data_IF_739795496690
#
_entry.id   IF_739795496690
#
_cell.length_a   1.000
_cell.length_b   1.000
_cell.length_c   1.000
_cell.angle_alpha   90.00
_cell.angle_beta   90.00
_cell.angle_gamma   90.00
#
_symmetry.space_group_name_H-M   'P 1'
#
loop_
_entity.id
_entity.type
_entity.pdbx_description
1 polymer ?
#
# COMPACT_ATOMS: atom_id res chain seq x y z
N UNK A 1 8.47 18.46 -16.19
CA UNK A 1 7.51 17.30 -16.70
C UNK A 1 6.28 16.85 -15.31
N UNK A 2 6.79 16.71 -14.27
CA UNK A 2 5.74 16.09 -12.83
C UNK A 2 4.50 17.43 -12.91
N UNK A 3 4.99 18.82 -12.85
CA UNK A 3 3.85 20.30 -12.80
C UNK A 3 2.95 20.00 -14.41
N UNK A 4 3.76 19.11 -15.46
CA UNK A 4 2.52 19.54 -17.04
C UNK A 4 1.84 18.12 -16.45
N UNK A 5 2.23 16.87 -15.96
CA UNK A 5 1.12 15.81 -15.60
C UNK A 5 -0.01 16.24 -14.62
N UNK A 6 0.33 17.43 -13.21
CA UNK A 6 -0.63 17.53 -12.60
C UNK A 6 -1.63 18.91 -13.42
N UNK A 7 -0.72 19.86 -14.12
CA UNK A 7 -1.76 20.97 -14.84
C UNK A 7 -2.95 19.54 -15.84
N UNK A 8 -2.52 18.86 -16.64
CA UNK A 8 -3.26 17.71 -17.37
C UNK A 8 -4.74 16.96 -16.51
N UNK A 9 -4.20 16.81 -15.37
CA UNK A 9 -5.43 16.44 -15.05
C UNK A 9 -5.96 17.12 -13.87
N UNK A 10 -5.95 18.48 -13.40
CA UNK A 10 -6.72 19.44 -13.49
C UNK A 10 -7.46 20.01 -14.43
N UNK A 11 -7.11 19.61 -15.55
CA UNK A 11 -7.57 20.22 -17.13
C UNK A 11 -8.69 18.92 -17.36
N UNK A 12 -8.47 17.80 -17.04
CA UNK A 12 -9.07 16.32 -17.26
C UNK A 12 -10.78 16.90 -16.29
N UNK A 13 -10.15 17.12 -14.74
CA UNK A 13 -11.46 17.34 -13.65
C UNK A 13 -12.34 18.23 -14.09
N UNK A 14 -11.71 19.62 -14.66
CA UNK A 14 -12.31 20.84 -15.13
C UNK A 14 -13.12 21.24 -16.57
N UNK A 15 -12.69 19.58 -17.45
CA UNK A 15 -13.63 19.40 -18.43
C UNK A 15 -14.73 18.84 -17.88
N UNK A 16 -14.76 17.57 -17.28
CA UNK A 16 -15.78 16.86 -16.34
C UNK A 16 -16.81 17.79 -16.02
N UNK A 17 -16.03 18.56 -15.13
CA UNK A 17 -16.91 19.78 -13.86
C UNK A 17 -17.87 20.23 -14.69
N UNK A 18 -17.00 21.11 -15.61
CA UNK A 18 -17.88 22.05 -16.64
C UNK A 18 -19.12 21.37 -17.08
N UNK A 19 -18.86 20.51 -17.95
CA UNK A 19 -19.90 19.43 -18.64
C UNK A 19 -21.32 18.78 -18.21
N UNK A 20 -20.16 18.85 -16.55
CA UNK A 20 -21.73 17.79 -15.49
C UNK A 20 -22.46 19.55 -14.34
N UNK A 21 -21.76 20.53 -15.06
CA UNK A 21 -22.59 21.94 -14.73
C UNK A 21 -23.62 22.28 -15.93
N UNK A 22 -23.83 21.83 -16.77
CA UNK A 22 -24.28 22.12 -18.13
C UNK A 22 -23.46 23.44 -19.12
N UNK A 23 -21.87 23.47 -18.53
CA UNK A 23 -20.95 24.10 -19.36
C UNK A 23 -20.67 23.49 -20.72
N UNK A 24 -21.12 23.83 -22.18
CA UNK A 24 -20.52 22.87 -23.08
C UNK A 24 -19.61 24.16 -24.05
N UNK A 25 -18.33 23.68 -24.05
CA UNK A 25 -17.30 24.11 -24.88
C UNK A 25 -17.00 22.90 -26.16
N UNK A 26 -17.09 23.86 -27.53
CA UNK A 26 -16.91 22.97 -28.48
C UNK A 26 -15.89 22.12 -28.37
N UNK A 27 -14.37 22.79 -27.81
CA UNK A 27 -13.08 21.45 -27.76
C UNK A 27 -12.99 20.77 -27.32
N UNK A 28 -13.93 21.07 -25.89
CA UNK A 28 -13.72 19.81 -24.84
C UNK A 28 -14.11 18.58 -25.17
N UNK A 29 -14.72 18.28 -25.96
CA UNK A 29 -14.62 16.55 -26.37
C UNK A 29 -13.88 16.20 -27.23
N UNK A 30 -12.86 17.00 -27.93
CA UNK A 30 -11.28 16.78 -28.31
C UNK A 30 -10.18 16.60 -27.27
N UNK A 31 -10.68 17.84 -26.44
CA UNK A 31 -9.29 17.81 -25.53
C UNK A 31 -9.50 16.59 -24.29
N UNK A 32 -11.11 16.30 -23.77
CA UNK A 32 -11.34 15.16 -22.96
C UNK A 32 -10.44 13.60 -23.52
N UNK A 33 -10.32 13.85 -24.90
CA UNK A 33 -9.91 12.23 -25.55
C UNK A 33 -8.42 12.48 -25.22
N UNK A 34 -7.82 13.45 -25.75
CA UNK A 34 -6.30 13.77 -25.64
C UNK A 34 -5.96 13.30 -23.88
N UNK A 35 -6.18 13.91 -23.54
CA UNK A 35 -6.25 14.04 -21.73
C UNK A 35 -6.16 12.22 -21.26
N UNK A 36 -7.38 11.62 -21.89
CA UNK A 36 -7.76 10.43 -21.39
C UNK A 36 -6.65 9.69 -21.77
N UNK A 37 -6.68 9.32 -23.04
CA UNK A 37 -5.35 9.02 -24.02
C UNK A 37 -4.20 8.78 -23.26
N UNK A 38 -3.69 9.89 -22.44
CA UNK A 38 -2.54 10.72 -22.11
C UNK A 38 -2.29 9.70 -20.69
N UNK A 39 -3.16 9.36 -19.98
CA UNK A 39 -3.44 9.09 -18.57
C UNK A 39 -3.49 7.46 -18.79
N UNK A 40 -4.47 7.19 -19.58
CA UNK A 40 -4.53 5.51 -19.93
C UNK A 40 -3.48 5.07 -20.67
N UNK A 41 -2.74 5.82 -21.69
CA UNK A 41 -0.88 5.09 -21.90
C UNK A 41 0.19 4.62 -20.87
N UNK A 42 -0.12 5.28 -19.31
CA UNK A 42 0.82 4.77 -18.60
C UNK A 42 -0.02 4.23 -17.32
N UNK A 43 1.30 2.89 -16.99
CA UNK A 43 0.72 2.02 -16.11
C UNK A 43 -0.31 2.25 -14.75
N UNK A 44 0.92 3.53 -14.37
CA UNK A 44 0.31 3.99 -12.99
C UNK A 44 -1.09 4.72 -13.23
N UNK A 45 -1.23 5.57 -13.91
CA UNK A 45 -2.10 6.38 -13.83
C UNK A 45 -3.45 5.74 -13.97
N UNK A 46 -2.91 4.64 -15.52
CA UNK A 46 -4.14 4.28 -15.62
C UNK A 46 -5.12 3.61 -14.48
N UNK A 47 -4.52 3.00 -13.49
CA UNK A 47 -4.93 1.95 -12.15
C UNK A 47 -6.39 3.45 -11.38
N UNK A 48 -5.25 4.63 -11.98
CA UNK A 48 -5.47 5.79 -11.16
C UNK A 48 -6.99 6.49 -11.59
N UNK A 49 -7.42 5.73 -12.64
CA UNK A 49 -8.26 7.12 -13.45
C UNK A 49 -9.70 6.71 -13.13
N UNK A 50 -10.14 7.87 -12.80
CA UNK A 50 -12.19 7.67 -12.02
C UNK A 50 -12.34 6.73 -12.95
N UNK A 51 -13.83 5.82 -12.11
CA UNK A 51 -14.55 5.30 -12.93
C UNK A 51 -15.31 5.92 -13.97
N UNK A 52 -15.87 7.19 -13.98
CA UNK A 52 -16.45 7.81 -14.67
C UNK A 52 -15.82 7.94 -16.11
N UNK A 53 -14.17 8.25 -15.91
CA UNK A 53 -13.27 7.79 -17.10
C UNK A 53 -13.08 6.71 -17.94
N UNK A 54 -13.07 5.64 -16.78
CA UNK A 54 -13.10 4.58 -17.41
C UNK A 54 -14.04 4.53 -18.74
N UNK A 55 -14.94 4.15 -17.91
CA UNK A 55 -16.46 3.55 -18.18
C UNK A 55 -16.71 4.58 -18.99
N UNK A 56 -16.97 6.31 -19.59
CA UNK A 56 -17.38 6.95 -20.40
C UNK A 56 -16.14 7.13 -21.81
N UNK A 57 -16.16 6.32 -22.53
CA UNK A 57 -14.83 6.87 -23.22
C UNK A 57 -15.17 8.16 -24.43
N UNK A 58 -16.63 8.82 -24.42
CA UNK A 58 -16.30 9.67 -25.07
C UNK A 58 -17.03 10.96 -23.82
N UNK A 59 -17.01 12.07 -24.29
CA UNK A 59 -17.45 13.24 -23.02
C UNK A 59 -19.05 13.28 -23.07
N UNK A 60 -19.56 12.99 -24.34
CA UNK A 60 -20.74 12.49 -24.39
C UNK A 60 -21.70 11.38 -23.49
N UNK A 61 -20.54 10.22 -23.35
CA UNK A 61 -21.07 9.10 -22.22
C UNK A 61 -21.14 9.82 -20.53
N UNK A 62 -20.43 10.86 -20.19
CA UNK A 62 -20.43 11.33 -19.00
C UNK A 62 -21.76 11.75 -18.02
N UNK A 63 -22.39 12.91 -19.37
CA UNK A 63 -23.54 13.33 -18.63
C UNK A 63 -24.47 12.16 -18.61
N UNK A 64 -25.33 10.95 -19.07
CA UNK A 64 -25.76 10.21 -18.77
C UNK A 64 -25.30 9.83 -17.09
N UNK A 65 -24.44 9.44 -17.58
CA UNK A 65 -23.69 8.41 -16.08
C UNK A 65 -24.05 9.56 -15.00
N UNK A 66 -23.27 10.66 -14.97
CA UNK A 66 -23.77 11.20 -13.86
C UNK A 66 -24.70 12.36 -13.28
N UNK A 67 -25.75 12.19 -14.19
CA UNK A 67 -27.10 12.93 -14.30
C UNK A 67 -28.07 11.79 -13.46
N UNK A 68 -27.84 10.50 -13.47
CA UNK A 68 -28.67 9.46 -13.02
C UNK A 68 -28.08 9.44 -11.36
N UNK A 69 -26.80 9.75 -11.39
CA UNK A 69 -26.07 9.18 -9.27
C UNK A 69 -26.51 10.50 -9.04
N UNK A 70 -26.27 11.86 -9.22
CA UNK A 70 -26.72 12.83 -8.64
C UNK A 70 -27.51 14.32 -9.28
N UNK A 71 -28.29 14.73 -8.18
CA UNK A 71 -29.18 15.60 -8.56
C UNK A 71 -28.80 17.21 -8.45
N UNK A 72 -27.98 17.20 -7.46
CA UNK A 72 -27.67 19.27 -7.53
C UNK A 72 -25.97 19.30 -8.49
N UNK A 73 -25.95 20.31 -8.92
CA UNK A 73 -24.83 20.51 -9.50
C UNK A 73 -23.41 20.60 -8.26
N UNK A 74 -23.66 21.07 -7.10
CA UNK A 74 -22.80 21.17 -6.25
C UNK A 74 -22.25 19.42 -5.87
N UNK A 75 -23.39 18.41 -5.71
CA UNK A 75 -22.92 16.94 -5.34
C UNK A 75 -21.92 16.52 -6.74
N UNK A 76 -22.87 16.69 -7.66
CA UNK A 76 -21.68 16.31 -8.90
C UNK A 76 -20.02 16.71 -9.17
N UNK A 77 -19.86 17.65 -8.62
CA UNK A 77 -18.57 18.75 -8.62
C UNK A 77 -18.12 18.14 -7.36
N UNK A 78 -18.53 18.02 -6.20
CA UNK A 78 -17.97 17.03 -4.98
C UNK A 78 -16.91 15.52 -5.32
N UNK A 79 -18.72 14.91 -6.39
CA UNK A 79 -18.20 13.50 -6.48
C UNK A 79 -16.98 13.73 -7.79
N UNK A 80 -17.03 14.72 -8.69
CA UNK A 80 -15.72 14.52 -9.53
C UNK A 80 -14.51 14.63 -8.61
N UNK A 81 -14.10 15.87 -7.81
CA UNK A 81 -13.06 16.12 -7.12
C UNK A 81 -12.50 15.22 -6.00
N UNK A 82 -13.96 14.20 -5.62
CA UNK A 82 -13.19 13.75 -4.62
C UNK A 82 -12.70 11.65 -5.60
N UNK A 83 -12.87 11.66 -7.00
CA UNK A 83 -12.63 10.85 -7.58
C UNK A 83 -11.56 11.02 -8.10
N UNK A 84 -11.08 11.83 -8.54
CA UNK A 84 -9.72 12.86 -8.67
C UNK A 84 -8.38 12.60 -7.73
N UNK A 85 -8.74 12.57 -6.58
CA UNK A 85 -7.96 13.00 -5.42
C UNK A 85 -7.11 11.73 -4.98
N UNK A 86 -7.12 10.35 -6.03
CA UNK A 86 -5.94 9.62 -5.87
C UNK A 86 -4.92 9.40 -7.06
N UNK A 87 -5.62 10.27 -8.02
CA UNK A 87 -4.62 10.70 -9.27
C UNK A 87 -3.81 11.90 -8.83
N UNK A 88 -4.53 12.78 -8.29
CA UNK A 88 -3.95 14.21 -7.76
C UNK A 88 -2.69 14.17 -7.07
N UNK A 89 -3.31 13.07 -6.01
CA UNK A 89 -2.22 12.83 -4.59
C UNK A 89 -0.93 11.70 -5.61
N UNK A 90 -1.05 11.37 -6.11
CA UNK A 90 0.08 10.50 -7.00
C UNK A 90 0.77 11.20 -7.91
N UNK A 91 0.67 12.38 -8.44
CA UNK A 91 0.95 13.47 -9.16
C UNK A 91 1.94 14.42 -8.80
N UNK A 92 1.19 14.40 -7.19
CA UNK A 92 1.94 15.84 -6.66
C UNK A 92 3.18 14.81 -5.85
N UNK A 93 3.46 14.02 -6.45
CA UNK A 93 4.34 12.71 -5.61
C UNK A 93 4.30 12.01 -4.17
N UNK A 94 2.94 11.73 -4.18
CA UNK A 94 2.77 10.78 -2.69
C UNK A 94 2.96 9.47 -3.58
N UNK A 95 4.28 9.02 -4.13
CA UNK A 95 4.29 7.74 -4.68
C UNK A 95 4.26 6.69 -3.59
N UNK A 96 4.79 7.11 -2.31
CA UNK A 96 4.97 6.26 -1.65
C UNK A 96 3.63 5.59 -0.97
N UNK A 97 2.35 6.72 -1.54
CA UNK A 97 1.23 6.31 -0.83
C UNK A 97 0.44 4.96 -1.77
N UNK A 98 1.40 5.11 -2.65
CA UNK A 98 0.91 3.92 -3.82
C UNK A 98 1.17 2.78 -3.12
N UNK A 99 2.34 2.33 -2.85
CA UNK A 99 2.66 1.27 -1.66
C UNK A 99 1.83 1.07 -0.65
N UNK A 100 1.94 1.80 0.07
CA UNK A 100 1.50 2.21 1.62
C UNK A 100 -0.10 1.72 1.06
N UNK A 101 -1.42 1.89 0.26
CA UNK A 101 -2.60 1.41 -0.28
C UNK A 101 -2.40 0.22 -0.88
N UNK A 102 -1.58 -0.62 -1.38
CA UNK A 102 -1.26 -1.63 -2.04
C UNK A 102 -1.23 -2.27 -0.96
N UNK A 103 -0.46 -2.03 0.31
CA UNK A 103 -0.19 -2.92 1.45
C UNK A 103 -1.24 -3.04 2.31
N UNK A 104 -1.83 -1.88 2.66
CA UNK A 104 -3.20 -1.30 3.15
C UNK A 104 -3.88 -2.32 2.65
N UNK A 105 -4.62 -2.11 1.74
CA UNK A 105 -5.57 -3.16 1.21
C UNK A 105 -5.56 -4.93 1.69
N UNK A 106 -3.98 -5.36 1.66
CA UNK A 106 -3.64 -6.40 2.11
C UNK A 106 -4.09 -6.52 3.06
N UNK A 107 -3.55 -5.89 4.06
CA UNK A 107 -3.25 -5.97 5.99
C UNK A 107 -5.21 -5.78 6.01
N UNK A 108 -5.72 -4.69 5.91
CA UNK A 108 -7.59 -4.83 5.79
C UNK A 108 -8.18 -5.89 5.63
N UNK A 109 -7.42 -6.78 4.41
CA UNK A 109 -8.61 -8.14 4.16
C UNK A 109 -8.32 -8.92 5.08
N UNK A 110 -6.99 -9.11 6.20
CA UNK A 110 -6.48 -9.58 6.83
C UNK A 110 -7.37 -9.69 8.40
N UNK A 111 -8.12 -8.81 8.37
CA UNK A 111 -9.30 -8.98 9.57
C UNK A 111 -8.83 -8.94 10.76
N UNK A 112 -7.64 -8.17 10.98
CA UNK A 112 -6.64 -8.32 12.22
C UNK A 112 -6.43 -6.98 13.39
N UNK A 113 -7.79 -6.33 13.87
CA UNK A 113 -7.38 -5.03 14.53
C UNK A 113 -5.30 -4.73 14.47
N UNK A 114 -5.05 -5.58 15.43
CA UNK A 114 -3.30 -5.32 15.63
C UNK A 114 -2.69 -4.57 14.36
N UNK A 115 -2.84 -6.03 13.56
CA UNK A 115 -2.25 -5.55 11.80
C UNK A 115 -2.34 -4.02 11.81
N UNK A 116 -3.93 -3.91 11.41
CA UNK A 116 -3.72 -2.57 10.90
C UNK A 116 -3.30 -1.99 11.81
N UNK A 117 -3.94 -1.71 13.07
CA UNK A 117 -3.33 -0.81 13.71
C UNK A 117 -1.94 -0.73 14.06
N UNK A 118 -0.82 -1.28 14.02
CA UNK A 118 0.57 -1.09 13.60
C UNK A 118 1.29 -1.30 12.41
N UNK A 119 0.26 -0.88 11.23
CA UNK A 119 0.64 -0.45 10.07
C UNK A 119 0.16 1.22 9.88
N UNK A 120 -0.74 1.32 10.63
CA UNK A 120 -1.34 2.93 10.61
C UNK A 120 -0.38 4.02 11.36
N UNK A 121 0.15 3.43 12.28
CA UNK A 121 0.80 3.20 13.19
C UNK A 121 2.94 4.04 12.57
N UNK A 122 3.08 3.16 12.09
CA UNK A 122 3.85 2.96 11.17
C UNK A 122 4.02 4.24 9.98
N UNK A 123 3.22 4.45 9.04
CA UNK A 123 2.60 5.35 8.44
C UNK A 123 2.83 6.67 9.05
N UNK A 124 1.91 6.78 9.95
CA UNK A 124 2.05 7.68 10.40
C UNK A 124 2.90 8.47 11.42
N UNK A 125 3.91 7.95 11.79
CA UNK A 125 5.66 8.07 12.34
C UNK A 125 6.71 8.45 11.73
N UNK A 126 6.28 7.56 10.41
CA UNK A 126 7.96 7.36 9.19
C UNK A 126 8.49 9.16 8.72
N UNK A 127 7.75 10.24 9.46
CA UNK A 127 8.44 11.58 9.04
C UNK A 127 9.26 11.68 10.86
N UNK A 128 8.14 12.37 11.11
CA UNK A 128 7.86 12.53 12.60
C UNK A 128 8.75 12.01 13.82
N UNK A 129 8.47 10.52 13.90
CA UNK A 129 8.85 9.77 14.61
C UNK A 129 9.87 8.65 14.03
N UNK A 130 10.93 8.74 13.30
CA UNK A 130 11.69 7.68 12.70
C UNK A 130 12.04 6.24 13.43
N UNK A 131 11.94 6.45 15.10
CA UNK A 131 11.85 5.24 16.10
C UNK A 131 10.97 4.43 16.11
N UNK A 132 9.80 5.47 16.88
CA UNK A 132 8.30 4.94 16.95
C UNK A 132 8.05 4.18 15.35
N UNK A 133 8.47 4.58 14.04
CA UNK A 133 7.75 4.05 12.64
C UNK A 133 8.77 2.89 12.64
N UNK A 134 10.28 2.08 13.23
CA UNK A 134 10.73 1.15 13.42
C UNK A 134 9.91 0.18 13.93
N UNK A 135 9.80 1.15 15.24
CA UNK A 135 9.45 -0.10 16.38
C UNK A 135 7.91 -0.43 15.91
N UNK A 136 7.06 0.45 15.10
CA UNK A 136 5.73 0.28 14.90
C UNK A 136 5.93 -1.28 13.93
N UNK A 137 6.56 -0.55 12.52
CA UNK A 137 6.76 -1.81 11.61
C UNK A 137 7.19 -3.04 11.94
N UNK A 138 7.85 -2.88 13.56
CA UNK A 138 8.43 -3.83 14.03
C UNK A 138 7.19 -5.19 14.41
N UNK A 139 6.38 -4.34 15.30
CA UNK A 139 5.25 -4.78 15.39
C UNK A 139 4.29 -5.40 15.05
N UNK A 140 3.96 -4.51 13.64
CA UNK A 140 3.07 -5.28 12.62
C UNK A 140 4.20 -6.02 11.89
N UNK A 141 4.77 -6.72 11.44
CA UNK A 141 5.97 -7.85 11.06
C UNK A 141 5.56 -9.34 12.29
N UNK A 142 5.54 -8.84 13.65
CA UNK A 142 5.17 -9.86 15.00
C UNK A 142 3.65 -10.46 14.96
N UNK A 143 2.94 -9.44 14.47
CA UNK A 143 1.27 -9.59 14.63
C UNK A 143 1.11 -9.89 13.67
N UNK A 144 1.30 -9.72 12.60
CA UNK A 144 1.18 -11.21 11.37
C UNK A 144 1.64 -12.17 11.84
N UNK A 145 3.12 -12.59 11.80
CA UNK A 145 3.40 -13.57 12.20
C UNK A 145 2.59 -14.67 13.31
N UNK A 146 2.30 -14.21 14.38
CA UNK A 146 1.52 -14.25 15.21
C UNK A 146 0.28 -14.75 15.01
N UNK A 147 -0.70 -14.22 14.39
CA UNK A 147 -1.89 -14.07 13.95
C UNK A 147 -1.93 -15.32 12.86
N UNK A 148 -1.50 -15.45 12.22
CA UNK A 148 -1.14 -16.39 11.20
C UNK A 148 -0.78 -18.20 11.94
N UNK A 149 -0.06 -18.01 12.33
CA UNK A 149 0.29 -19.25 13.43
C UNK A 149 -0.64 -19.62 14.30
N UNK A 150 -1.40 -18.59 15.27
CA UNK A 150 -2.73 -18.45 15.66
C UNK A 150 -4.08 -19.41 14.58
N UNK A 151 -4.40 -19.04 13.50
CA UNK A 151 -4.94 -19.40 12.60
C UNK A 151 -4.60 -20.74 12.09
N UNK A 152 -3.42 -20.96 12.22
CA UNK A 152 -3.12 -22.20 11.81
C UNK A 152 -2.98 -23.12 13.22
N UNK A 153 -3.06 -22.95 13.96
CA UNK A 153 -3.53 -23.89 15.49
C UNK A 153 -2.21 -24.19 15.78
N UNK A 154 -0.89 -23.71 15.05
CA UNK A 154 0.56 -23.64 15.61
C UNK A 154 0.67 -23.12 16.81
N UNK A 155 1.39 -24.28 17.99
CA UNK A 155 1.82 -23.58 19.49
C UNK A 155 3.27 -22.50 19.38
N UNK A 156 3.27 -21.18 19.60
CA UNK A 156 4.51 -20.54 19.83
C UNK A 156 4.68 -19.68 21.25
N UNK A 157 6.15 -19.21 21.89
CA UNK A 157 5.63 -18.57 22.76
C UNK A 157 5.38 -17.36 22.75
N UNK A 158 5.10 -16.68 23.73
CA UNK A 158 4.40 -15.31 23.62
C UNK A 158 5.67 -14.38 23.73
N UNK A 159 6.95 -14.64 23.91
CA UNK A 159 8.53 -14.20 24.13
C UNK A 159 9.04 -14.15 22.32
N UNK A 160 8.95 -15.19 21.49
CA UNK A 160 9.87 -15.39 20.73
C UNK A 160 10.00 -14.18 19.99
N UNK A 161 11.56 -14.43 19.57
CA UNK A 161 11.95 -13.32 18.54
C UNK A 161 11.48 -13.16 17.35
N UNK A 162 11.27 -12.00 16.65
CA UNK A 162 10.39 -11.93 15.21
C UNK A 162 11.23 -13.51 14.28
N UNK A 163 12.51 -13.24 14.24
CA UNK A 163 13.64 -14.15 13.71
C UNK A 163 13.10 -15.47 13.77
N UNK A 164 12.79 -16.16 14.50
CA UNK A 164 11.64 -17.39 15.69
C UNK A 164 10.63 -17.56 14.50
N UNK A 165 9.64 -16.81 15.27
CA UNK A 165 8.16 -16.41 14.51
C UNK A 165 8.04 -16.76 13.12
N UNK A 166 9.12 -15.97 12.11
CA UNK A 166 8.96 -16.06 10.98
C UNK A 166 9.26 -17.33 10.58
N UNK A 167 10.24 -18.02 11.24
CA UNK A 167 10.96 -19.44 10.85
C UNK A 167 9.63 -20.20 10.87
N UNK A 168 8.76 -20.19 11.88
CA UNK A 168 7.57 -21.00 12.11
C UNK A 168 6.61 -20.66 11.11
N UNK A 169 6.44 -19.24 10.95
CA UNK A 169 4.96 -18.83 9.74
C UNK A 169 5.68 -19.47 8.93
N UNK A 170 6.59 -19.13 8.62
CA UNK A 170 7.32 -19.86 6.69
C UNK A 170 6.82 -21.41 6.95
N UNK A 171 7.65 -21.95 7.96
CA UNK A 171 7.29 -23.68 7.70
C UNK A 171 5.83 -23.70 7.48
N UNK A 172 4.79 -23.22 8.29
CA UNK A 172 3.56 -23.22 8.67
C UNK A 172 2.58 -23.04 7.27
N UNK A 173 3.44 -22.01 6.55
CA UNK A 173 2.91 -22.01 4.86
C UNK A 173 3.55 -22.85 3.71
N UNK A 174 4.29 -23.97 4.36
CA UNK A 174 4.88 -24.34 3.11
C UNK A 174 5.61 -24.13 2.07
N UNK A 175 6.29 -22.72 2.85
CA UNK A 175 7.22 -21.65 2.35
C UNK A 175 8.94 -21.79 3.03
N UNK A 176 8.64 -22.86 3.58
CA UNK A 176 10.59 -23.24 3.97
C UNK A 176 11.16 -23.50 3.10
N UNK A 177 12.45 -22.99 2.78
CA UNK A 177 13.55 -23.11 1.56
C UNK A 177 13.41 -24.69 1.97
N UNK A 178 13.34 -25.25 3.24
CA UNK A 178 14.04 -27.12 3.37
C UNK A 178 13.01 -27.55 2.58
N UNK A 179 11.51 -26.94 1.77
CA UNK A 179 10.17 -27.62 1.37
C UNK A 179 10.05 -26.76 -0.11
N UNK A 180 11.11 -26.28 -0.18
CA UNK A 180 11.53 -26.32 -2.12
C UNK A 180 12.37 -26.74 -2.86
N UNK A 181 12.70 -27.71 -3.81
CA UNK A 181 13.65 -28.44 -4.72
C UNK A 181 14.16 -27.13 -5.92
N UNK A 182 13.77 -26.27 -5.84
CA UNK A 182 14.03 -24.77 -6.37
C UNK A 182 15.44 -23.68 -5.97
N UNK A 183 16.60 -24.07 -6.21
CA UNK A 183 17.47 -23.23 -5.19
C UNK A 183 17.42 -21.73 -5.42
N UNK A 184 16.17 -21.57 -6.22
CA UNK A 184 16.46 -19.82 -6.25
C UNK A 184 15.56 -19.21 -5.44
N UNK A 185 14.54 -19.99 -5.01
CA UNK A 185 13.44 -20.10 -3.84
C UNK A 185 13.88 -19.91 -2.80
N UNK A 186 14.84 -21.09 -2.25
CA UNK A 186 15.54 -20.86 -1.32
C UNK A 186 16.50 -20.04 -1.19
N UNK A 187 17.09 -19.02 -2.01
CA UNK A 187 17.83 -17.92 -2.06
C UNK A 187 17.14 -16.62 -1.73
N UNK A 188 16.13 -16.61 -2.29
CA UNK A 188 14.96 -15.40 -2.10
C UNK A 188 14.68 -15.23 -0.53
N UNK A 189 13.82 -16.56 -0.08
CA UNK A 189 13.55 -16.88 1.40
C UNK A 189 14.69 -16.76 2.28
N UNK A 190 16.15 -17.32 2.25
CA UNK A 190 17.01 -16.78 3.12
C UNK A 190 17.72 -15.35 3.09
N UNK A 191 17.38 -14.63 1.77
CA UNK A 191 17.63 -13.60 1.89
C UNK A 191 16.38 -12.35 2.62
N UNK A 192 14.95 -12.92 2.09
CA UNK A 192 13.96 -12.37 3.12
C UNK A 192 14.17 -12.33 4.77
N UNK A 193 14.39 -14.00 5.13
CA UNK A 193 15.16 -14.26 6.59
C UNK A 193 15.92 -13.56 6.80
N UNK A 194 17.51 -12.83 6.23
CA UNK A 194 18.48 -12.18 6.48
C UNK A 194 17.86 -10.84 6.76
N UNK A 195 17.41 -10.21 5.93
CA UNK A 195 16.60 -8.98 6.12
C UNK A 195 15.51 -8.65 7.12
N UNK A 196 14.77 -9.61 7.39
CA UNK A 196 13.94 -9.39 8.84
C UNK A 196 15.13 -9.90 10.01
N UNK A 197 15.95 -10.61 9.98
CA UNK A 197 17.15 -10.65 11.13
C UNK A 197 17.57 -9.12 10.92
N UNK A 198 18.17 -9.00 10.60
CA UNK A 198 18.55 -7.31 10.07
C UNK A 198 17.73 -6.24 10.96
N UNK A 199 16.71 -6.17 10.39
CA UNK A 199 15.36 -5.73 11.10
C UNK A 199 15.71 -5.75 12.48
N UNK A 200 15.47 -6.63 13.01
CA UNK A 200 14.78 -7.29 14.49
C UNK A 200 16.04 -6.84 15.28
N UNK A 201 17.18 -6.86 14.84
CA UNK A 201 18.38 -6.56 15.66
C UNK A 201 18.19 -5.08 15.43
N UNK A 202 18.09 -4.10 14.49
CA UNK A 202 18.13 -2.62 14.60
C UNK A 202 17.55 -2.05 15.74
N UNK A 203 16.34 -2.80 16.37
CA UNK A 203 15.83 -1.66 17.60
C UNK A 203 16.45 -2.39 18.74
N UNK A 204 17.38 -3.34 18.76
CA UNK A 204 17.81 -3.40 19.74
C UNK A 204 19.25 -2.74 20.03
N UNK A 205 20.03 -2.71 19.06
CA UNK A 205 20.99 -1.53 18.81
C UNK A 205 20.95 -0.19 18.97
N UNK A 206 19.56 0.42 18.37
CA UNK A 206 19.04 1.93 18.55
C UNK A 206 18.52 1.67 20.27
N UNK A 207 17.75 1.18 20.69
CA UNK A 207 17.84 0.76 22.15
C UNK A 207 19.13 1.03 23.32
N UNK A 208 20.13 0.27 22.91
CA UNK A 208 20.81 0.27 23.57
C UNK A 208 22.24 1.59 23.07
N UNK A 209 21.94 2.35 22.04
CA UNK A 209 22.79 3.54 22.19
C UNK A 209 22.34 4.56 22.53
N UNK A 210 20.98 4.74 23.02
CA UNK A 210 19.96 5.61 23.39
C UNK A 210 20.68 5.45 25.12
N UNK A 211 20.66 4.78 25.73
CA UNK A 211 21.25 4.90 26.83
C UNK A 211 22.62 5.09 27.31
N UNK A 212 23.37 5.49 26.35
CA UNK A 212 25.36 5.80 26.66
C UNK A 212 25.00 6.96 26.66
N UNK A 213 26.21 7.76 27.85
CA UNK A 213 26.59 8.85 27.67
C UNK A 213 27.23 9.18 26.54
N UNK A 214 26.69 10.03 25.66
CA UNK A 214 27.01 10.86 24.53
C UNK A 214 26.58 10.90 23.52
N UNK A 215 25.09 10.35 23.70
CA UNK A 215 24.06 10.35 22.33
C UNK A 215 24.44 9.30 21.61
N UNK A 216 23.16 8.28 21.43
CA UNK A 216 23.30 7.04 20.48
C UNK A 216 22.48 7.26 19.06
N UNK A 217 23.14 6.68 18.44
CA UNK A 217 22.57 6.61 16.90
C UNK A 217 21.23 6.77 16.84
N UNK A 218 20.75 8.37 16.66
CA UNK A 218 19.39 8.21 16.07
C UNK A 218 19.15 7.98 14.77
N UNK A 219 17.73 7.52 14.41
CA UNK A 219 17.52 6.40 13.24
C UNK A 219 16.61 8.11 12.53
N UNK A 220 17.34 7.96 10.66
CA UNK A 220 17.26 8.88 9.85
C UNK A 220 15.61 8.35 9.61
N UNK A 221 14.71 9.69 8.89
CA UNK A 221 13.99 9.10 8.14
C UNK A 221 13.65 7.86 6.86
N UNK A 222 14.69 8.14 6.14
CA UNK A 222 15.45 6.82 5.07
C UNK A 222 15.04 5.46 5.72
N UNK A 223 15.74 5.72 7.36
CA UNK A 223 15.90 3.99 8.06
C UNK A 223 14.76 3.92 8.23
N UNK A 224 13.72 4.98 8.99
CA UNK A 224 11.94 4.67 8.59
C UNK A 224 10.97 4.23 7.84
N UNK A 225 11.74 4.98 6.40
CA UNK A 225 10.63 4.51 4.90
C UNK A 225 11.58 2.75 5.09
N UNK A 226 12.80 2.50 4.76
CA UNK A 226 13.51 0.95 4.44
C UNK A 226 12.42 0.24 5.71
N UNK A 227 12.57 0.38 7.12
CA UNK A 227 11.75 -0.59 7.68
C UNK A 227 10.35 -1.08 7.87
N UNK A 228 9.49 0.93 7.24
CA UNK A 228 8.15 0.19 7.03
C UNK A 228 8.08 -0.52 5.49
N UNK A 229 8.73 0.13 4.81
CA UNK A 229 7.88 -0.71 3.41
C UNK A 229 9.04 -1.86 3.60
N UNK A 230 9.85 -2.20 3.78
CA UNK A 230 9.97 -3.61 4.07
C UNK A 230 9.35 -4.64 5.15
N UNK A 231 8.58 -4.28 6.08
CA UNK A 231 7.42 -5.06 7.17
C UNK A 231 6.09 -4.99 6.38
N UNK A 232 5.76 -3.72 5.44
CA UNK A 232 4.55 -4.15 4.64
C UNK A 232 4.74 -4.51 3.37
N UNK A 233 5.89 -5.05 3.17
CA UNK A 233 5.89 -5.86 1.88
C UNK A 233 5.84 -7.39 2.16
N UNK A 234 6.41 -7.81 3.39
CA UNK A 234 6.40 -8.71 4.22
C UNK A 234 5.21 -9.29 4.72
N UNK A 235 4.10 -8.08 5.49
CA UNK A 235 2.87 -8.43 5.86
C UNK A 235 2.11 -8.52 4.16
N UNK A 236 2.01 -7.99 3.53
CA UNK A 236 1.04 -8.15 2.28
C UNK A 236 1.87 -10.20 1.54
N UNK A 237 3.17 -10.01 1.54
CA UNK A 237 3.29 -11.28 1.04
C UNK A 237 2.85 -12.61 1.81
N UNK A 238 3.19 -12.67 2.95
CA UNK A 238 2.87 -13.38 4.21
C UNK A 238 1.17 -13.88 4.27
N UNK A 239 0.23 -12.69 4.24
CA UNK A 239 -0.75 -12.58 4.22
C UNK A 239 -2.07 -13.29 2.74
N UNK A 240 -0.48 -12.69 1.81
CA UNK A 240 -1.07 -13.46 0.55
C UNK A 240 -1.27 -15.28 0.68
N UNK A 241 0.24 -15.71 0.98
CA UNK A 241 0.30 -16.86 0.92
C UNK A 241 -0.06 -17.25 1.93
N UNK A 242 -0.30 -17.43 3.11
CA UNK A 242 -1.97 -17.54 4.02
C UNK A 242 -3.20 -17.95 3.58
N UNK A 243 -3.76 -17.29 2.41
CA UNK A 243 -5.07 -17.31 1.77
C UNK A 243 -4.64 -17.54 1.06
N UNK A 244 -3.64 -17.77 -0.07
CA UNK A 244 -3.84 -19.22 -1.07
C UNK A 244 -3.27 -20.60 -0.84
N UNK A 245 -3.20 -20.84 0.33
CA UNK A 245 -2.38 -21.87 1.38
C UNK A 245 -3.91 -22.73 1.96
N UNK A 246 -4.42 -21.65 2.05
CA UNK A 246 -5.74 -21.72 3.41
C UNK A 246 -6.93 -22.11 1.98
N UNK A 247 -7.00 -21.50 0.40
CA UNK A 247 -7.91 -22.22 -0.02
C UNK A 247 -7.56 -23.52 -0.44
N UNK A 248 -6.41 -24.28 -0.81
CA UNK A 248 -5.73 -25.47 -1.05
C UNK A 248 -5.66 -26.46 -0.17
N UNK A 249 -6.04 -26.20 0.88
CA UNK A 249 -6.37 -26.93 2.29
C UNK A 249 -8.14 -27.32 2.21
N UNK A 250 -9.03 -26.62 1.50
CA UNK A 250 -10.56 -27.00 1.82
C UNK A 250 -10.67 -27.00 0.45
N UNK A 251 -10.13 -27.85 -1.01
CA UNK A 251 -9.97 -28.18 -1.98
C UNK A 251 -9.93 -29.98 -2.37
N UNK A 252 -9.33 -30.23 -0.85
CA UNK A 252 -9.17 -32.06 -0.85
C UNK A 252 -10.25 -32.30 -0.06
#
# INVERSE_FOLDING_TARGET
MQEQMIQKATDLRLVLTRYATGENIDKDPEVYLELRSEFWGDIFTRKLLPECVISCRLLADFWPYIKCKFKTYADRRDYIRQEFEPLMRYLEGERAYFHDDIIGDAVTKFDCDSVLHFWEKALERREADPDGAITAARSLAESVCKQILTERNVAFEDELSLPKLFKLTAQCLNMSAEQHDEAIFKQILGGLQSAIHGFATLRNALGDAHGKPGGGYKPLVRHAELAVNLAGTFASYLIQAHHETSLNSTSN
#
